data_IF_606911688783
#
_entry.id   IF_606911688783
#
_cell.length_a   1.000
_cell.length_b   1.000
_cell.length_c   1.000
_cell.angle_alpha   90.00
_cell.angle_beta   90.00
_cell.angle_gamma   90.00
#
_symmetry.space_group_name_H-M   'P 1'
#
loop_
_entity.id
_entity.type
_entity.pdbx_description
1 polymer ?
#
# COMPACT_ATOMS: atom_id res chain seq x y z
N UNK A 1 62.14 -20.18 25.14
CA UNK A 1 61.38 -18.61 25.36
C UNK A 1 60.40 -18.16 24.59
N UNK A 2 60.75 -18.26 23.12
CA UNK A 2 60.65 -17.36 21.93
C UNK A 2 59.13 -18.01 21.31
N UNK A 3 59.27 -19.46 21.59
CA UNK A 3 58.28 -20.56 20.65
C UNK A 3 56.69 -19.81 21.59
N UNK A 4 56.82 -20.02 23.56
CA UNK A 4 55.82 -19.53 24.60
C UNK A 4 55.43 -18.15 24.17
N UNK A 5 55.95 -17.16 23.75
CA UNK A 5 55.78 -15.62 23.54
C UNK A 5 54.93 -16.11 21.65
N UNK A 6 54.96 -16.24 21.23
CA UNK A 6 54.75 -16.70 19.90
C UNK A 6 53.30 -16.89 20.08
N UNK A 7 52.93 -18.26 20.84
CA UNK A 7 51.75 -19.10 20.91
C UNK A 7 50.88 -18.20 22.01
N UNK A 8 51.42 -17.33 22.83
CA UNK A 8 50.78 -16.70 23.61
C UNK A 8 49.80 -15.40 22.91
N UNK A 9 50.59 -14.57 21.92
CA UNK A 9 49.89 -13.69 20.68
C UNK A 9 49.15 -14.24 19.56
N UNK A 10 49.48 -15.61 19.44
CA UNK A 10 48.16 -16.05 18.68
C UNK A 10 46.57 -16.28 19.51
N UNK A 11 47.13 -16.65 20.44
CA UNK A 11 46.00 -16.79 21.25
C UNK A 11 45.34 -15.69 21.72
N UNK A 12 46.05 -14.66 22.22
CA UNK A 12 45.07 -12.97 22.36
C UNK A 12 45.03 -12.80 20.88
N UNK A 13 45.35 -12.85 19.37
CA UNK A 13 44.78 -12.55 18.38
C UNK A 13 43.48 -13.29 17.92
N UNK A 14 43.53 -14.49 18.68
CA UNK A 14 42.22 -15.32 18.12
C UNK A 14 41.26 -14.77 19.39
N UNK A 15 41.14 -14.26 20.61
CA UNK A 15 40.46 -14.05 21.64
C UNK A 15 39.72 -12.38 20.96
N UNK A 16 40.96 -11.86 20.35
CA UNK A 16 39.99 -10.58 19.77
C UNK A 16 39.35 -10.61 19.00
N UNK A 17 40.10 -11.35 17.64
CA UNK A 17 38.82 -12.15 16.72
C UNK A 17 37.47 -12.27 16.92
N UNK A 18 37.54 -13.57 17.84
CA UNK A 18 36.11 -13.74 18.59
C UNK A 18 35.36 -13.17 19.21
N UNK A 19 35.73 -11.49 20.03
CA UNK A 19 34.86 -10.54 20.21
C UNK A 19 34.46 -9.99 19.63
N UNK A 20 35.55 -9.75 18.29
CA UNK A 20 34.62 -8.56 16.88
C UNK A 20 33.77 -8.93 16.43
N UNK A 21 32.86 -10.11 16.75
CA UNK A 21 31.97 -11.14 15.66
C UNK A 21 30.31 -10.81 16.46
N UNK A 22 30.53 -10.21 17.76
CA UNK A 22 29.04 -9.92 18.50
C UNK A 22 28.65 -8.46 17.96
N UNK A 23 28.22 -7.92 16.76
CA UNK A 23 27.92 -7.36 16.12
C UNK A 23 26.26 -7.74 16.32
N UNK A 24 25.82 -7.61 17.44
CA UNK A 24 24.54 -7.32 17.81
C UNK A 24 23.83 -6.92 16.08
N UNK A 25 23.15 -6.85 14.93
CA UNK A 25 22.52 -6.75 13.98
C UNK A 25 21.47 -5.70 14.44
N UNK A 26 21.31 -4.16 14.95
CA UNK A 26 20.01 -4.18 15.80
C UNK A 26 19.35 -3.59 13.77
N UNK A 27 18.59 -4.30 14.30
CA UNK A 27 17.62 -4.20 13.02
C UNK A 27 17.39 -2.70 12.95
N UNK A 28 17.64 -1.80 11.72
CA UNK A 28 17.06 -0.64 11.74
C UNK A 28 15.79 -0.34 11.70
N UNK A 29 15.71 0.71 12.69
CA UNK A 29 13.77 0.92 12.71
C UNK A 29 13.95 2.21 11.65
N UNK A 30 12.23 1.42 11.06
CA UNK A 30 11.71 1.85 9.85
C UNK A 30 10.13 1.91 9.78
N UNK A 31 9.88 3.02 9.39
CA UNK A 31 8.00 2.59 8.97
C UNK A 31 7.96 1.87 8.05
N UNK A 32 7.11 0.76 8.19
CA UNK A 32 6.76 -0.06 7.05
C UNK A 32 6.72 0.29 5.62
N UNK A 33 6.00 1.45 5.48
CA UNK A 33 6.20 2.35 4.11
C UNK A 33 5.96 3.88 4.21
N UNK A 34 6.60 4.29 3.11
CA UNK A 34 7.39 5.07 3.10
C UNK A 34 6.50 6.13 2.38
N UNK A 35 5.32 5.79 1.35
CA UNK A 35 4.41 5.66 1.16
C UNK A 35 2.98 4.53 0.97
N UNK A 36 1.91 5.37 0.64
CA UNK A 36 0.81 4.57 0.31
C UNK A 36 -0.48 5.13 0.15
N UNK A 37 -1.54 4.72 -1.05
CA UNK A 37 -2.17 5.25 -1.45
C UNK A 37 -3.93 4.27 -1.12
N UNK A 38 -4.89 5.05 -0.62
CA UNK A 38 -5.87 4.39 0.07
C UNK A 38 -6.95 4.82 -0.18
N UNK A 39 -8.32 3.82 -0.28
CA UNK A 39 -9.34 4.49 -0.61
C UNK A 39 -10.56 5.55 0.80
N UNK A 40 -11.12 6.28 0.34
CA UNK A 40 -11.39 6.99 1.68
C UNK A 40 -12.75 5.55 2.12
N UNK A 41 -12.81 5.89 3.42
CA UNK A 41 -13.58 4.89 4.30
C UNK A 41 -12.71 3.90 4.15
N UNK A 42 -11.61 3.19 3.62
CA UNK A 42 -10.51 2.23 3.39
C UNK A 42 -9.44 2.18 4.94
N UNK A 43 -9.47 1.77 6.17
CA UNK A 43 -8.52 1.74 7.04
C UNK A 43 -7.77 0.64 6.38
N UNK A 44 -6.41 1.03 6.86
CA UNK A 44 -5.29 0.83 6.60
C UNK A 44 -4.19 0.81 7.83
N UNK A 45 -3.25 -0.20 7.97
CA UNK A 45 -2.48 -0.40 9.43
C UNK A 45 -0.84 -0.17 8.58
N UNK A 46 -0.29 0.94 9.46
CA UNK A 46 1.33 1.51 9.79
C UNK A 46 2.09 0.97 10.89
N UNK A 47 2.91 0.26 10.58
CA UNK A 47 3.71 0.47 11.73
C UNK A 47 5.38 0.55 11.62
N UNK A 48 6.07 0.57 12.95
CA UNK A 48 7.46 0.75 12.76
C UNK A 48 7.97 -0.65 13.51
N UNK A 49 9.17 -1.04 12.49
CA UNK A 49 10.03 -2.15 12.75
C UNK A 49 11.08 -1.99 13.31
N UNK A 50 11.66 -2.80 13.76
CA UNK A 50 13.66 -2.51 14.52
C UNK A 50 13.22 -1.62 16.19
N UNK A 51 11.91 -1.76 16.53
CA UNK A 51 11.76 -1.08 17.79
C UNK A 51 10.63 -2.07 18.67
N UNK A 52 10.81 -2.03 20.14
CA UNK A 52 10.04 -2.10 20.67
C UNK A 52 9.59 -1.21 21.87
N UNK A 53 10.19 0.28 21.27
CA UNK A 53 9.82 1.44 22.08
C UNK A 53 8.27 1.96 21.65
N UNK A 54 7.65 2.46 22.43
CA UNK A 54 6.38 3.11 22.07
C UNK A 54 6.75 4.20 21.33
N UNK A 55 5.59 3.72 20.11
CA UNK A 55 5.15 4.71 18.81
C UNK A 55 4.03 5.05 18.93
N UNK A 56 4.64 7.07 18.72
CA UNK A 56 3.26 7.68 18.26
C UNK A 56 2.99 8.76 17.26
N UNK A 57 1.72 8.29 17.26
CA UNK A 57 1.00 8.91 15.39
C UNK A 57 0.74 9.89 14.95
N UNK A 58 1.05 10.99 14.25
CA UNK A 58 0.48 12.20 13.57
C UNK A 58 0.12 11.90 12.53
N UNK A 59 -0.89 12.78 12.19
CA UNK A 59 -1.04 13.32 10.95
C UNK A 59 -0.84 14.42 10.77
N UNK A 60 -0.41 15.14 9.30
CA UNK A 60 -0.64 16.68 9.21
C UNK A 60 -1.47 17.09 8.85
N UNK A 61 -2.75 16.42 8.35
CA UNK A 61 -3.75 16.85 7.62
C UNK A 61 -5.23 15.95 8.20
N UNK A 62 -5.37 16.05 9.03
CA UNK A 62 -6.54 15.01 9.69
C UNK A 62 -7.61 15.50 9.15
N UNK A 63 -8.30 16.40 8.41
CA UNK A 63 -9.03 16.55 7.51
C UNK A 63 -8.89 15.32 6.27
N UNK A 64 -8.02 15.26 5.87
CA UNK A 64 -7.86 13.79 4.61
C UNK A 64 -7.52 12.30 5.54
N UNK A 65 -6.41 12.59 6.08
CA UNK A 65 -6.16 11.09 6.70
C UNK A 65 -6.12 11.31 8.72
N UNK A 66 -6.92 10.36 9.05
CA UNK A 66 -6.84 10.46 10.55
C UNK A 66 -5.95 8.93 10.57
N UNK A 67 -5.20 9.33 12.24
CA UNK A 67 -4.13 7.92 12.73
C UNK A 67 -4.57 7.11 13.98
N UNK A 68 -4.81 6.62 14.19
CA UNK A 68 -5.19 5.62 15.52
C UNK A 68 -3.66 5.31 16.05
N UNK A 69 -3.34 5.55 17.60
CA UNK A 69 -2.16 5.25 17.93
C UNK A 69 -1.62 3.32 17.79
N UNK A 70 -2.73 3.26 17.54
CA UNK A 70 -2.32 1.29 17.07
C UNK A 70 -1.89 1.47 15.61
N UNK A 71 -1.60 2.72 15.21
CA UNK A 71 -0.63 2.90 13.41
C UNK A 71 -1.93 2.65 12.72
N UNK A 72 -3.32 2.37 12.92
CA UNK A 72 -4.08 2.25 11.68
C UNK A 72 -4.80 3.83 11.76
N UNK A 73 -4.27 3.74 9.96
CA UNK A 73 -4.78 5.26 9.46
C UNK A 73 -6.38 4.74 8.76
N UNK A 74 -7.28 5.80 8.28
CA UNK A 74 -8.33 6.00 7.81
C UNK A 74 -8.34 7.26 6.89
N UNK A 75 -8.62 7.28 5.70
CA UNK A 75 -8.86 8.10 4.70
C UNK A 75 -10.44 8.73 4.72
N UNK A 76 -10.67 10.33 4.96
CA UNK A 76 -11.76 11.05 5.64
C UNK A 76 -12.09 11.41 4.19
N UNK A 77 -10.98 12.36 3.35
CA UNK A 77 -11.53 13.36 2.14
C UNK A 77 -10.03 12.56 1.03
N UNK A 78 -10.48 12.76 -0.17
CA UNK A 78 -9.85 12.70 -0.99
C UNK A 78 -8.46 13.82 -0.77
N UNK A 79 -7.39 13.42 -1.12
CA UNK A 79 -6.02 14.15 -1.08
C UNK A 79 -4.99 13.93 -0.84
N UNK A 80 -4.16 14.52 0.00
CA UNK A 80 -2.51 14.21 0.48
C UNK A 80 -2.58 14.88 1.92
N UNK A 81 -1.95 13.66 2.50
CA UNK A 81 -1.44 14.07 3.86
C UNK A 81 -0.34 13.16 4.35
N UNK A 82 0.72 13.66 5.04
CA UNK A 82 1.49 13.00 5.53
C UNK A 82 1.75 12.26 7.06
N UNK A 83 1.52 11.01 7.14
CA UNK A 83 1.48 10.57 8.56
C UNK A 83 3.20 10.37 9.23
N UNK A 84 3.07 10.73 10.30
CA UNK A 84 4.65 10.38 11.21
C UNK A 84 4.53 9.96 12.50
N UNK A 85 5.69 9.11 12.36
CA UNK A 85 5.52 8.29 13.27
C UNK A 85 6.64 8.85 14.24
N UNK A 86 6.78 8.78 15.85
CA UNK A 86 7.96 9.52 16.44
C UNK A 86 8.16 8.33 17.24
N UNK A 87 9.04 7.98 17.55
CA UNK A 87 10.42 6.95 18.35
C UNK A 87 11.42 7.13 18.81
N UNK A 88 11.49 7.01 20.07
CA UNK A 88 13.10 7.72 20.56
C UNK A 88 12.96 8.76 20.15
N UNK A 89 12.29 9.74 20.01
CA UNK A 89 12.77 11.53 19.54
C UNK A 89 12.88 11.46 17.65
N UNK A 90 13.05 10.62 17.17
CA UNK A 90 13.14 10.33 15.69
C UNK A 90 11.76 10.13 15.31
N UNK A 91 11.62 10.96 14.22
CA UNK A 91 10.88 10.69 13.34
C UNK A 91 11.08 10.02 11.99
N UNK A 92 9.51 8.80 11.77
CA UNK A 92 9.72 8.58 10.52
C UNK A 92 8.38 8.51 9.87
N UNK A 93 8.51 9.45 8.40
CA UNK A 93 7.41 9.82 7.70
C UNK A 93 6.82 9.06 6.60
N UNK A 94 5.58 8.73 6.16
CA UNK A 94 4.56 8.32 5.36
C UNK A 94 3.71 9.04 4.63
N UNK A 95 3.70 9.58 3.15
CA UNK A 95 3.38 9.85 2.04
C UNK A 95 1.79 9.52 1.63
N UNK A 96 0.53 10.26 2.51
CA UNK A 96 -0.56 9.16 2.25
C UNK A 96 -1.33 9.59 1.14
N UNK A 97 -1.81 9.41 -0.08
CA UNK A 97 -2.71 9.81 -0.67
C UNK A 97 -4.16 9.29 -0.84
N UNK A 98 -5.34 9.53 -0.51
CA UNK A 98 -6.53 9.29 -0.55
C UNK A 98 -7.06 9.29 -1.51
N UNK A 99 -8.00 8.42 -2.44
CA UNK A 99 -8.32 8.84 -3.74
C UNK A 99 -9.86 8.32 -3.12
N UNK A 100 -11.19 9.03 -4.14
CA UNK A 100 -12.16 9.36 -4.18
C UNK A 100 -12.41 8.14 -4.62
N UNK A 101 -14.00 7.75 -4.70
CA UNK A 101 -14.84 6.64 -5.57
C UNK A 101 -14.36 7.10 -6.60
N UNK A 102 -14.82 8.37 -7.32
CA UNK A 102 -14.81 8.78 -8.65
C UNK A 102 -12.90 9.17 -9.41
N UNK A 103 -12.50 8.87 -8.48
CA UNK A 103 -10.63 8.96 -8.92
C UNK A 103 -10.08 7.14 -9.08
N UNK A 104 -11.10 6.51 -8.45
CA UNK A 104 -10.95 4.85 -8.25
C UNK A 104 -11.30 4.59 -10.08
N UNK A 105 -12.99 5.21 -10.03
CA UNK A 105 -13.74 4.79 -11.00
C UNK A 105 -13.20 5.41 -12.66
N UNK A 106 -12.07 6.27 -12.35
CA UNK A 106 -11.69 7.19 -13.21
C UNK A 106 -10.67 6.40 -13.70
N UNK A 107 -9.69 5.98 -12.73
CA UNK A 107 -8.25 4.76 -12.61
C UNK A 107 -8.81 3.07 -13.80
N UNK A 108 -10.26 3.12 -12.89
CA UNK A 108 -10.30 1.68 -13.61
C UNK A 108 -10.91 1.66 -15.34
N UNK A 109 -11.73 3.13 -15.42
CA UNK A 109 -12.00 3.25 -16.85
C UNK A 109 -10.98 3.71 -17.87
N UNK A 110 -9.82 4.24 -17.24
CA UNK A 110 -8.52 4.65 -18.31
C UNK A 110 -7.84 3.29 -18.32
N UNK A 111 -7.97 2.49 -17.44
CA UNK A 111 -7.33 1.56 -17.78
C UNK A 111 -7.64 0.16 -18.69
N UNK A 112 -9.38 0.26 -18.96
CA UNK A 112 -10.21 -0.66 -19.96
C UNK A 112 -10.10 0.25 -21.00
N UNK A 113 -10.22 1.57 -21.36
CA UNK A 113 -10.76 2.13 -22.34
C UNK A 113 -9.49 2.28 -23.47
N UNK A 114 -8.63 2.88 -22.81
CA UNK A 114 -7.43 2.20 -23.78
C UNK A 114 -7.21 0.68 -24.83
N UNK A 115 -7.92 0.22 -24.52
CA UNK A 115 -7.85 -1.20 -25.21
C UNK A 115 -9.59 -1.23 -26.11
N UNK A 116 -10.39 -0.04 -25.91
CA UNK A 116 -11.42 0.02 -26.50
C UNK A 116 -12.25 1.36 -26.44
N UNK A 117 -11.62 1.95 -27.90
CA UNK A 117 -11.84 3.62 -27.91
C UNK A 117 -13.37 4.27 -27.89
N UNK A 118 -14.44 2.83 -27.51
CA UNK A 118 -15.71 3.51 -27.86
C UNK A 118 -16.70 3.39 -26.44
N UNK A 119 -15.94 3.40 -25.25
CA UNK A 119 -16.28 2.49 -23.89
C UNK A 119 -17.47 3.94 -23.33
N UNK A 120 -17.98 4.03 -22.30
CA UNK A 120 -18.71 4.70 -21.58
C UNK A 120 -18.51 3.93 -20.14
N UNK A 121 -19.25 5.42 -19.28
CA UNK A 121 -19.08 4.74 -17.85
C UNK A 121 -20.83 4.89 -17.73
N UNK A 122 -20.94 4.04 -17.03
CA UNK A 122 -22.50 3.36 -16.91
C UNK A 122 -22.93 3.38 -15.52
N UNK A 123 -21.84 3.43 -14.64
CA UNK A 123 -22.49 2.93 -13.40
C UNK A 123 -20.77 2.79 -12.15
N UNK A 124 -21.01 3.80 -10.40
CA UNK A 124 -20.30 3.42 -10.09
C UNK A 124 -20.60 3.21 -8.42
N UNK A 125 -20.54 2.12 -8.01
CA UNK A 125 -21.75 1.81 -6.81
C UNK A 125 -20.59 1.35 -5.79
N UNK A 126 -20.95 1.77 -4.08
CA UNK A 126 -19.97 1.52 -3.39
C UNK A 126 -21.19 0.10 -2.82
N UNK A 127 -20.51 -0.72 -2.44
CA UNK A 127 -20.93 -1.74 -1.78
C UNK A 127 -19.85 -2.11 -0.29
N UNK A 128 -20.04 -1.50 0.68
CA UNK A 128 -18.96 -1.60 1.90
C UNK A 128 -17.76 -1.41 1.49
N UNK A 129 -16.51 -2.50 1.63
CA UNK A 129 -15.24 -2.22 1.17
C UNK A 129 -15.09 -2.80 -0.42
N UNK A 130 -16.18 -2.65 -1.05
CA UNK A 130 -15.96 -3.07 -2.63
C UNK A 130 -16.18 -1.92 -3.39
N UNK A 131 -15.97 -1.21 -4.39
CA UNK A 131 -16.78 -0.53 -5.43
C UNK A 131 -16.98 -1.11 -6.64
N UNK A 132 -17.65 -1.12 -7.30
CA UNK A 132 -18.87 -1.65 -8.72
C UNK A 132 -18.23 -0.57 -9.71
N UNK A 133 -17.71 -0.59 -10.87
CA UNK A 133 -17.42 0.18 -11.71
C UNK A 133 -17.56 -0.60 -12.78
N UNK A 134 -19.25 0.03 -13.48
CA UNK A 134 -19.70 -0.43 -14.98
C UNK A 134 -19.55 0.57 -15.95
N UNK A 135 -19.03 -0.51 -16.49
CA UNK A 135 -18.39 0.62 -18.46
C UNK A 135 -18.76 -0.44 -19.32
N UNK A 136 -19.37 0.18 -20.24
CA UNK A 136 -19.67 -0.92 -21.72
C UNK A 136 -19.99 0.07 -22.56
N UNK A 137 -20.75 -0.69 -23.84
CA UNK A 137 -21.24 0.51 -24.97
C UNK A 137 -22.64 0.28 -24.80
N UNK A 138 -23.36 1.30 -24.80
CA UNK A 138 -24.97 1.64 -24.89
C UNK A 138 -25.17 1.06 -26.27
N UNK A 139 -25.52 -0.38 -26.12
CA UNK A 139 -26.39 -0.96 -27.99
C UNK A 139 -27.92 -0.93 -27.90
N UNK A 140 -28.58 -0.45 -28.63
CA UNK A 140 -30.20 -0.49 -28.72
C UNK A 140 -30.71 -1.39 -27.55
N UNK A 141 -31.88 -1.69 -27.36
CA UNK A 141 -32.94 -2.63 -26.29
C UNK A 141 -31.63 -3.16 -25.20
N UNK A 142 -29.90 -3.39 -25.40
CA UNK A 142 -29.15 -4.15 -24.20
C UNK A 142 -28.17 -3.36 -24.47
N UNK A 143 -27.22 -3.04 -22.86
CA UNK A 143 -26.06 -2.26 -23.20
C UNK A 143 -25.32 -3.76 -22.93
N UNK A 144 -24.02 -3.75 -23.46
CA UNK A 144 -22.83 -4.55 -22.98
C UNK A 144 -22.33 -3.90 -22.46
N UNK A 145 -22.36 -4.36 -20.83
CA UNK A 145 -21.58 -4.01 -19.44
C UNK A 145 -20.93 -4.83 -18.76
N UNK A 146 -19.51 -4.66 -18.53
CA UNK A 146 -18.61 -5.43 -18.00
C UNK A 146 -18.17 -4.35 -16.40
N UNK A 147 -19.02 -5.24 -15.32
CA UNK A 147 -18.58 -4.53 -14.02
C UNK A 147 -17.18 -5.36 -13.47
N UNK A 148 -16.33 -4.24 -12.76
CA UNK A 148 -15.37 -4.11 -12.27
C UNK A 148 -15.29 -4.35 -10.86
N UNK A 149 -15.22 -5.37 -10.28
CA UNK A 149 -15.24 -4.99 -8.30
C UNK A 149 -14.20 -5.02 -8.15
N UNK A 150 -13.94 -3.42 -7.14
CA UNK A 150 -12.75 -3.30 -7.05
C UNK A 150 -12.40 -2.76 -5.63
N UNK A 151 -11.99 -4.22 -4.55
CA UNK A 151 -11.42 -4.17 -3.17
C UNK A 151 -10.94 -2.71 -3.25
N UNK A 152 -11.48 -1.91 -2.28
CA UNK A 152 -11.09 -0.83 -1.58
C UNK A 152 -9.73 -0.89 -0.60
N UNK A 153 -10.05 -1.75 0.17
CA UNK A 153 -8.65 -2.49 0.86
C UNK A 153 -7.45 -2.80 0.01
N UNK A 154 -7.29 -3.43 -0.81
CA UNK A 154 -6.44 -3.93 -1.82
C UNK A 154 -5.74 -3.22 -2.82
N UNK A 155 -6.94 -2.51 -3.44
CA UNK A 155 -6.59 -2.13 -4.65
C UNK A 155 -6.94 -3.02 -6.00
N UNK A 156 -6.88 -4.25 -5.55
CA UNK A 156 -7.19 -5.27 -6.33
C UNK A 156 -8.52 -4.95 -7.31
N UNK A 157 -8.56 -4.65 -8.69
CA UNK A 157 -9.79 -4.58 -9.85
C UNK A 157 -10.24 -6.01 -10.18
N UNK A 158 -11.15 -6.66 -9.87
CA UNK A 158 -11.79 -8.09 -11.10
C UNK A 158 -12.82 -7.81 -11.99
N UNK A 159 -12.96 -7.84 -12.75
CA UNK A 159 -13.82 -8.11 -13.74
C UNK A 159 -14.36 -9.16 -13.92
N UNK A 160 -15.60 -9.03 -13.92
CA UNK A 160 -16.71 -10.24 -13.81
C UNK A 160 -16.59 -11.19 -15.04
N UNK A 161 -16.54 -12.30 -14.80
CA UNK A 161 -15.89 -12.96 -15.88
C UNK A 161 -17.02 -13.66 -17.44
N UNK A 162 -18.13 -13.46 -17.03
CA UNK A 162 -18.83 -13.81 -18.57
C UNK A 162 -18.46 -12.62 -19.25
N UNK A 163 -19.08 -11.80 -18.78
CA UNK A 163 -18.71 -9.99 -19.58
C UNK A 163 -17.68 -9.75 -20.14
N UNK A 164 -16.27 -10.40 -19.28
CA UNK A 164 -15.55 -9.91 -20.12
C UNK A 164 -14.67 -10.93 -20.81
N UNK A 165 -15.38 -12.58 -20.88
CA UNK A 165 -14.41 -13.53 -21.59
C UNK A 165 -15.30 -13.30 -23.05
N UNK A 166 -16.50 -13.05 -23.00
CA UNK A 166 -17.30 -12.52 -24.22
C UNK A 166 -17.23 -11.58 -25.29
N UNK A 167 -17.06 -10.27 -24.39
CA UNK A 167 -17.64 -8.86 -25.40
C UNK A 167 -15.54 -8.15 -24.89
N UNK A 168 -15.02 -8.55 -24.35
CA UNK A 168 -13.67 -7.35 -23.43
C UNK A 168 -12.57 -8.24 -22.75
N UNK A 169 -12.25 -9.35 -23.82
CA UNK A 169 -11.34 -10.60 -23.62
C UNK A 169 -9.81 -9.08 -23.67
N UNK A 170 -9.73 -8.20 -24.58
CA UNK A 170 -8.34 -7.48 -24.87
C UNK A 170 -7.98 -6.95 -24.13
N UNK A 171 -8.84 -6.56 -22.46
CA UNK A 171 -8.67 -6.04 -21.34
C UNK A 171 -8.30 -6.89 -20.04
N UNK A 172 -7.20 -6.18 -19.78
CA UNK A 172 -7.08 -6.94 -18.02
C UNK A 172 -8.34 -7.85 -17.59
N UNK A 173 -8.02 -9.04 -17.11
CA UNK A 173 -9.36 -9.21 -16.09
C UNK A 173 -9.18 -8.77 -14.86
N UNK A 174 -8.12 -9.31 -14.50
CA UNK A 174 -7.39 -8.31 -13.05
C UNK A 174 -6.66 -7.21 -13.21
N UNK A 175 -6.75 -6.10 -12.42
CA UNK A 175 -5.28 -5.32 -12.08
C UNK A 175 -4.96 -4.85 -10.79
N UNK A 176 -4.44 -4.03 -10.65
CA UNK A 176 -4.41 -2.78 -9.09
C UNK A 176 -4.56 -1.62 -9.78
N UNK A 177 -5.58 -1.04 -8.94
CA UNK A 177 -5.77 0.50 -8.90
C UNK A 177 -5.00 1.23 -8.08
N UNK A 178 -4.84 0.87 -7.38
CA UNK A 178 -3.30 1.94 -6.08
C UNK A 178 -2.78 0.92 -5.24
#
# INVERSE_FOLDING_TARGET
MKNRRKRLLALVLVLILTISMSATAFAAVRISRKSITIAVNAPRWLHVDGTKKKVTWKSTNTKVVTVKQTGTITGKKAGKATVVARVAGKSYKCAVTVLSNKQIENRVYSRVHKYYGNLTRLGCFRRGTTLEVEIGRPRGEGAIVITYKVNLKTGKAVADYYTWREFFRKAPRTFTVF
#
